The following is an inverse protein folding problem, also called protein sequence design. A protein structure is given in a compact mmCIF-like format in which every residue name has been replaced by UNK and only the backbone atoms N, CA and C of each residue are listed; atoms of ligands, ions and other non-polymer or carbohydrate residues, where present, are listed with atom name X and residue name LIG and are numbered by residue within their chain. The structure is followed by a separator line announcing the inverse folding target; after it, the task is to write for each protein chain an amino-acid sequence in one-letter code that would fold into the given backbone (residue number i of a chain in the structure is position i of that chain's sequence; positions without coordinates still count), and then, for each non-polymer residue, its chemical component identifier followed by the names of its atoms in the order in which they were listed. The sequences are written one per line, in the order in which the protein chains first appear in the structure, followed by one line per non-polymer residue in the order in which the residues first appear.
data_IF_590094143292
#
_entry.id   IF_590094143292
#
_cell.length_a   1.000
_cell.length_b   1.000
_cell.length_c   1.000
_cell.angle_alpha   90.00
_cell.angle_beta   90.00
_cell.angle_gamma   90.00
#
_symmetry.space_group_name_H-M   'P 1'
#
loop_
_entity.id
_entity.type
_entity.pdbx_description
1 polymer ?
#
# COMPACT_ATOMS: atom_id res chain seq x y z
N UNK A 1 -27.05 2.02 -6.14
CA UNK A 1 -28.23 2.69 -5.38
C UNK A 1 -28.15 3.53 -4.22
N UNK A 2 -27.11 3.86 -3.88
CA UNK A 2 -27.26 4.52 -2.06
C UNK A 2 -28.91 4.92 -1.12
N UNK A 3 -28.77 5.16 -0.37
CA UNK A 3 -29.76 6.05 0.15
C UNK A 3 -30.02 7.47 -0.23
N UNK A 4 -28.53 7.92 -0.49
CA UNK A 4 -28.78 9.54 -1.08
C UNK A 4 -30.00 9.86 -1.68
N UNK A 5 -30.11 8.94 -2.76
CA UNK A 5 -30.99 9.06 -4.05
C UNK A 5 -31.89 9.69 -3.61
N UNK A 6 -33.04 9.30 -2.29
CA UNK A 6 -34.20 9.07 -1.87
C UNK A 6 -34.43 10.12 -0.77
N UNK A 7 -33.37 10.97 -0.40
CA UNK A 7 -33.56 12.63 0.86
C UNK A 7 -33.60 13.60 -0.11
N UNK A 8 -34.42 14.39 -0.10
CA UNK A 8 -34.02 15.17 -0.92
C UNK A 8 -33.07 16.56 -0.08
N UNK A 9 -32.50 15.74 0.80
CA UNK A 9 -30.97 16.71 1.67
C UNK A 9 -29.94 15.43 2.01
N UNK A 10 -29.09 14.82 0.99
CA UNK A 10 -28.21 13.82 1.09
C UNK A 10 -27.41 14.76 1.93
N UNK A 11 -27.49 15.23 3.23
CA UNK A 11 -26.51 15.99 4.24
C UNK A 11 -26.28 15.10 5.13
N UNK A 12 -26.47 14.32 5.69
CA UNK A 12 -26.77 13.52 6.76
C UNK A 12 -26.10 11.94 5.95
N UNK A 13 -26.09 11.42 5.04
CA UNK A 13 -25.52 10.41 4.45
C UNK A 13 -23.88 10.49 3.49
N UNK A 14 -24.31 11.80 3.28
CA UNK A 14 -22.98 12.46 2.40
C UNK A 14 -21.82 12.33 3.36
N UNK A 15 -22.20 13.25 4.92
CA UNK A 15 -21.48 13.50 5.71
C UNK A 15 -21.11 11.91 6.63
N UNK A 16 -21.53 10.63 6.64
CA UNK A 16 -21.02 9.75 6.94
C UNK A 16 -20.17 8.92 6.45
N UNK A 17 -20.34 9.36 4.51
CA UNK A 17 -19.17 8.43 3.86
C UNK A 17 -17.83 9.13 3.78
N UNK A 18 -17.87 10.48 4.18
CA UNK A 18 -16.60 11.26 3.96
C UNK A 18 -16.08 11.67 5.20
N UNK A 19 -17.25 11.50 6.26
CA UNK A 19 -16.10 10.95 7.85
C UNK A 19 -15.88 9.84 8.36
N UNK A 20 -16.40 8.66 7.61
CA UNK A 20 -15.69 7.77 7.71
C UNK A 20 -14.34 7.61 6.48
N UNK A 21 -14.13 8.27 5.24
CA UNK A 21 -13.26 8.91 4.99
C UNK A 21 -12.07 9.43 5.52
N UNK A 22 -12.79 10.34 5.55
CA UNK A 22 -11.40 11.21 6.67
C UNK A 22 -11.28 10.71 7.29
N UNK A 23 -11.74 10.09 8.79
CA UNK A 23 -11.10 8.93 9.95
C UNK A 23 -10.09 8.09 9.15
N UNK A 24 -10.28 7.15 8.55
CA UNK A 24 -9.61 6.79 7.94
C UNK A 24 -8.49 7.13 7.12
N UNK A 25 -8.14 8.45 6.72
CA UNK A 25 -7.01 8.75 5.51
C UNK A 25 -6.30 9.36 6.82
N UNK A 26 -6.97 9.91 8.01
CA UNK A 26 -6.55 10.34 9.35
C UNK A 26 -5.64 9.23 10.50
N UNK A 27 -5.54 8.12 10.27
CA UNK A 27 -5.31 7.36 10.95
C UNK A 27 -5.05 5.87 10.29
N UNK A 28 -3.80 6.19 8.86
CA UNK A 28 -3.33 4.99 8.70
C UNK A 28 -2.23 4.89 9.45
N UNK A 29 -1.62 3.61 9.47
CA UNK A 29 -0.50 2.82 10.49
C UNK A 29 0.18 2.20 9.07
N UNK A 30 1.67 2.68 8.82
CA UNK A 30 2.53 1.93 8.14
C UNK A 30 3.25 0.46 9.06
N UNK A 31 3.28 -0.05 8.15
CA UNK A 31 3.70 -1.62 8.22
C UNK A 31 5.41 -1.42 8.74
N UNK A 32 5.87 -1.89 9.48
CA UNK A 32 7.62 -2.01 9.20
C UNK A 32 8.04 -3.03 8.84
N UNK A 33 7.98 -2.46 7.28
CA UNK A 33 8.70 -3.56 6.00
C UNK A 33 9.83 -2.59 5.18
N UNK A 34 11.24 -2.72 5.67
CA UNK A 34 12.20 -2.10 4.66
C UNK A 34 12.77 -3.36 4.00
N UNK A 35 13.29 -3.25 2.31
CA UNK A 35 13.79 -4.23 2.22
C UNK A 35 15.40 -3.83 1.64
N UNK A 36 15.79 -2.05 1.28
CA UNK A 36 16.89 -1.99 0.53
C UNK A 36 16.94 -0.46 1.01
N UNK A 37 17.81 -0.19 0.13
CA UNK A 37 18.45 1.51 0.45
C UNK A 37 16.60 2.58 0.79
N UNK A 38 15.89 2.00 -0.38
CA UNK A 38 14.77 3.07 -0.26
C UNK A 38 13.89 3.00 1.71
N UNK A 39 14.24 1.87 2.28
CA UNK A 39 14.17 1.82 3.82
C UNK A 39 14.24 2.92 4.83
N UNK A 40 16.16 3.87 4.28
CA UNK A 40 16.36 4.43 4.56
C UNK A 40 15.88 5.97 4.55
N UNK A 41 15.49 6.20 3.28
CA UNK A 41 14.73 7.35 2.79
C UNK A 41 13.35 7.00 3.33
N UNK A 42 12.79 5.98 3.57
CA UNK A 42 11.78 5.77 4.44
C UNK A 42 11.54 6.55 5.77
N UNK A 43 12.71 6.00 6.81
CA UNK A 43 13.31 6.22 7.93
C UNK A 43 13.34 7.70 8.14
N UNK A 44 14.08 8.45 6.95
CA UNK A 44 14.37 9.39 6.89
C UNK A 44 12.94 10.66 7.14
N UNK A 45 11.68 10.29 6.26
CA UNK A 45 10.87 10.69 6.69
C UNK A 45 9.81 10.51 7.88
N UNK A 46 10.30 9.54 8.24
CA UNK A 46 9.67 10.04 10.00
C UNK A 46 10.53 10.56 10.95
N UNK A 47 11.88 11.50 10.02
CA UNK A 47 12.62 12.04 11.03
C UNK A 47 11.77 13.44 11.11
N UNK A 48 12.67 14.54 12.33
CA UNK A 48 11.77 15.77 12.61
C UNK A 48 11.78 16.59 11.81
N UNK A 49 12.62 16.90 10.57
CA UNK A 49 12.50 17.54 9.42
C UNK A 49 11.00 17.38 8.54
N UNK A 50 10.66 16.42 8.36
CA UNK A 50 10.09 15.90 7.15
C UNK A 50 8.27 15.44 8.11
N UNK A 51 8.37 14.55 9.15
CA UNK A 51 7.50 14.30 10.23
C UNK A 51 6.39 13.88 9.86
N UNK A 52 5.59 12.85 9.64
CA UNK A 52 4.84 11.78 9.23
C UNK A 52 3.73 12.00 10.43
N UNK A 53 3.74 12.47 11.93
CA UNK A 53 2.97 12.45 12.34
C UNK A 53 2.01 13.91 12.20
N UNK A 54 2.23 14.53 11.41
CA UNK A 54 0.99 15.37 10.99
C UNK A 54 0.16 14.77 9.99
N UNK A 55 0.39 13.73 9.33
CA UNK A 55 -0.13 13.00 8.32
C UNK A 55 -1.55 11.62 9.04
N UNK A 56 -0.77 11.81 10.38
CA UNK A 56 -1.46 10.84 11.13
C UNK A 56 -0.77 9.05 10.88
N UNK A 57 0.60 9.26 10.40
CA UNK A 57 1.55 7.90 9.79
C UNK A 57 2.40 7.97 11.24
N UNK A 58 2.92 8.34 12.31
CA UNK A 58 3.34 8.52 13.16
C UNK A 58 4.13 7.29 13.86
N UNK A 59 3.27 6.69 14.02
CA UNK A 59 3.67 4.66 14.41
C UNK A 59 3.63 3.76 13.38
N UNK A 60 4.84 3.62 13.40
CA UNK A 60 5.46 2.31 12.08
C UNK A 60 4.90 1.39 13.45
N UNK A 61 3.57 0.16 12.92
CA UNK A 61 3.78 -1.11 13.31
C UNK A 61 4.81 -2.23 12.80
N UNK A 62 4.98 -3.49 14.15
CA UNK A 62 5.89 -3.88 13.78
C UNK A 62 5.00 -5.24 13.81
N UNK A 63 3.66 -5.50 14.07
CA UNK A 63 2.97 -6.27 13.42
C UNK A 63 2.24 -6.02 12.26
N UNK A 64 1.80 -6.80 11.10
CA UNK A 64 0.90 -6.47 10.14
C UNK A 64 -0.23 -6.75 10.28
N UNK A 65 -1.44 -7.24 11.42
CA UNK A 65 -2.20 -7.54 11.88
C UNK A 65 -2.40 -5.90 12.48
N UNK A 66 -2.13 -5.14 12.87
CA UNK A 66 -1.77 -3.52 13.51
C UNK A 66 -1.87 -2.53 11.87
N UNK A 67 -1.02 -2.80 10.98
CA UNK A 67 -1.40 -1.78 10.32
C UNK A 67 -1.72 -1.95 8.71
N UNK A 68 -2.10 -0.73 8.19
CA UNK A 68 -3.24 -0.93 7.42
C UNK A 68 -2.67 -0.26 5.79
N UNK A 69 -1.54 0.18 5.77
CA UNK A 69 -0.39 0.95 4.81
C UNK A 69 0.81 -0.29 4.71
N UNK A 70 0.76 -1.17 3.55
CA UNK A 70 2.62 -1.81 3.17
C UNK A 70 3.21 -0.56 2.22
N UNK A 71 4.42 -0.43 3.03
CA UNK A 71 5.43 0.49 1.97
C UNK A 71 6.82 -0.49 1.73
N UNK A 72 6.52 -0.94 0.48
CA UNK A 72 7.85 -1.72 0.22
C UNK A 72 9.08 -0.84 -0.40
N UNK A 73 9.50 -0.93 0.30
CA UNK A 73 10.76 -0.03 0.28
C UNK A 73 12.15 -0.63 -0.31
N UNK A 74 11.84 -0.95 -1.57
CA UNK A 74 13.47 -1.64 -1.78
C UNK A 74 13.37 -2.61 -2.96
N UNK A 75 13.93 -3.16 -3.72
CA UNK A 75 14.17 -4.64 -4.09
C UNK A 75 13.57 -5.70 -3.74
N UNK A 76 12.84 -6.44 -4.21
CA UNK A 76 12.40 -7.88 -3.91
C UNK A 76 13.06 -8.90 -4.47
N UNK A 77 13.60 -9.64 -3.64
CA UNK A 77 13.99 -11.17 -3.86
C UNK A 77 13.05 -11.88 -3.92
N UNK A 78 13.71 -12.81 -4.85
CA UNK A 78 12.66 -14.05 -5.37
C UNK A 78 12.59 -14.87 -4.21
N UNK A 79 13.30 -15.02 -3.18
CA UNK A 79 13.46 -15.62 -2.06
C UNK A 79 12.22 -15.00 -0.78
N UNK A 80 12.21 -13.87 -1.11
CA UNK A 80 11.67 -12.70 -0.23
C UNK A 80 10.12 -12.20 -0.28
N UNK A 81 9.91 -12.97 -2.01
CA UNK A 81 8.48 -12.52 -1.92
C UNK A 81 7.40 -13.16 -1.45
N UNK A 82 7.43 -14.76 -1.05
CA UNK A 82 6.30 -15.13 -0.54
C UNK A 82 6.15 -14.73 0.52
N UNK A 83 7.49 -14.04 1.36
CA UNK A 83 7.62 -13.43 2.72
C UNK A 83 6.53 -12.36 2.85
N UNK A 84 6.73 -11.29 1.90
CA UNK A 84 6.31 -10.33 0.98
C UNK A 84 4.62 -10.56 1.29
N UNK A 85 3.73 -11.56 0.48
CA UNK A 85 2.82 -12.08 0.30
C UNK A 85 2.37 -12.57 1.72
N UNK A 86 2.87 -13.35 2.62
CA UNK A 86 2.33 -13.38 3.84
C UNK A 86 2.29 -12.54 4.67
N UNK A 87 3.22 -11.77 4.33
CA UNK A 87 2.73 -10.35 5.49
C UNK A 87 1.20 -9.75 4.85
N UNK A 88 1.71 -9.38 3.65
CA UNK A 88 0.37 -8.74 3.28
C UNK A 88 -0.69 -9.25 3.74
N UNK A 89 -1.08 -11.15 3.45
CA UNK A 89 -2.35 -11.52 3.87
C UNK A 89 -2.94 -11.47 5.30
N UNK A 90 -1.64 -11.08 6.06
CA UNK A 90 -2.17 -11.05 7.57
C UNK A 90 -2.18 -9.57 7.56
N UNK A 91 -2.91 -8.90 7.24
CA UNK A 91 -2.90 -7.33 6.99
C UNK A 91 -4.46 -7.30 7.37
N UNK A 92 -4.65 -6.44 7.89
CA UNK A 92 -6.61 -6.69 7.68
C UNK A 92 -7.05 -5.56 6.90
N UNK A 93 -8.18 -5.78 6.23
CA UNK A 93 -9.25 -4.90 5.54
C UNK A 93 -9.35 -3.58 5.80
N UNK A 94 -9.88 -2.43 5.74
CA UNK A 94 -8.74 -1.49 4.59
C UNK A 94 -7.13 -2.10 4.86
N UNK A 95 -6.96 -2.20 3.45
CA UNK A 95 -5.33 -2.19 3.27
C UNK A 95 -4.84 -1.59 1.73
N UNK A 96 -3.48 -0.71 2.07
CA UNK A 96 -3.26 -0.57 0.80
C UNK A 96 -1.57 -0.74 0.58
N UNK A 97 -0.98 -0.39 -0.42
CA UNK A 97 0.19 -0.70 -0.63
C UNK A 97 1.17 0.17 -2.00
N UNK A 98 1.96 0.76 -0.98
CA UNK A 98 2.71 1.72 -2.40
C UNK A 98 3.89 0.99 -2.47
N UNK A 99 4.24 1.30 -3.61
CA UNK A 99 5.47 0.48 -3.93
C UNK A 99 6.62 1.72 -4.33
N UNK A 100 7.16 1.40 -3.39
CA UNK A 100 8.72 2.78 -3.27
C UNK A 100 9.72 2.46 -3.94
N UNK A 101 10.09 3.34 -4.94
CA UNK A 101 11.09 3.15 -5.55
C UNK A 101 11.23 2.32 -6.95
N UNK A 102 12.21 2.44 -7.93
CA UNK A 102 12.67 1.95 -9.35
C UNK A 102 12.39 0.34 -8.72
N UNK A 103 13.22 0.01 -7.71
CA UNK A 103 13.47 -1.21 -7.68
C UNK A 103 12.48 -2.47 -6.90
N UNK A 104 10.95 -1.89 -6.46
CA UNK A 104 10.29 -2.07 -6.35
C UNK A 104 9.33 -2.21 -7.64
N UNK A 105 9.22 -1.36 -8.71
CA UNK A 105 8.28 -1.24 -9.59
C UNK A 105 8.42 -1.76 -10.40
N UNK A 106 9.66 -1.96 -11.08
CA UNK A 106 9.88 -2.78 -12.10
C UNK A 106 11.21 -3.23 -12.10
N UNK A 107 11.89 -3.75 -10.64
CA UNK A 107 12.73 -4.13 -10.70
C UNK A 107 14.48 -3.66 -10.53
N UNK A 108 14.21 -2.59 -11.46
CA UNK A 108 15.37 -1.66 -11.72
C UNK A 108 16.03 -1.31 -12.34
N UNK A 109 17.68 -1.88 -11.75
CA UNK A 109 18.28 -2.09 -12.67
C UNK A 109 18.79 -3.36 -12.40
N UNK A 110 18.33 -3.33 -11.42
CA UNK A 110 18.46 -5.58 -11.15
C UNK A 110 17.84 -6.06 -11.99
N UNK A 111 17.97 -6.50 -13.24
CA UNK A 111 17.13 -7.03 -13.98
C UNK A 111 18.00 -8.60 -14.39
N UNK A 112 17.78 -9.38 -13.13
CA UNK A 112 18.39 -10.45 -13.00
C UNK A 112 17.34 -11.44 -12.59
N UNK A 113 17.45 -13.41 -12.65
CA UNK A 113 16.66 -13.66 -11.93
C UNK A 113 16.45 -14.01 -10.21
N UNK A 114 17.29 -13.10 -9.67
CA UNK A 114 17.05 -13.21 -8.39
C UNK A 114 15.88 -12.20 -7.82
N UNK A 115 15.50 -11.34 -8.51
CA UNK A 115 14.87 -9.99 -8.14
C UNK A 115 13.92 -10.49 -8.63
N UNK A 116 12.35 -9.77 -8.17
CA UNK A 116 11.21 -9.99 -8.66
C UNK A 116 11.19 -8.41 -9.52
N UNK A 117 10.76 -8.71 -10.86
CA UNK A 117 10.66 -7.10 -11.66
C UNK A 117 9.03 -6.74 -10.89
N UNK A 118 8.81 -5.73 -10.54
CA UNK A 118 8.00 -5.70 -9.84
C UNK A 118 6.93 -6.05 -8.90
N UNK A 119 6.37 -5.35 -7.64
CA UNK A 119 5.98 -6.05 -6.47
C UNK A 119 4.69 -6.38 -6.76
N UNK A 120 4.15 -6.02 -8.33
CA UNK A 120 3.08 -5.63 -8.78
C UNK A 120 2.43 -7.45 -9.34
N UNK A 121 3.59 -8.23 -9.18
CA UNK A 121 3.34 -9.63 -9.29
C UNK A 121 2.98 -10.32 -8.44
N UNK A 122 3.40 -9.92 -6.93
CA UNK A 122 3.51 -10.18 -6.08
C UNK A 122 1.86 -10.24 -5.19
N UNK A 123 1.72 -9.08 -4.59
CA UNK A 123 0.41 -7.94 -4.09
C UNK A 123 0.34 -6.43 -4.98
N UNK A 124 -1.38 -6.88 -4.99
CA UNK A 124 -2.02 -5.41 -5.71
C UNK A 124 -0.92 -4.37 -4.85
N UNK A 125 -0.80 -3.16 -6.28
CA UNK A 125 -0.46 -1.67 -5.88
C UNK A 125 -1.41 -0.77 -6.21
N UNK A 126 -1.07 -0.03 -4.67
CA UNK A 126 -2.30 1.09 -5.00
C UNK A 126 -1.27 2.64 -5.51
N UNK A 127 -0.74 2.27 -5.24
CA UNK A 127 0.51 4.03 -5.58
C UNK A 127 2.05 3.52 -6.41
N UNK A 128 2.19 4.10 -7.30
CA UNK A 128 3.85 3.88 -7.17
C UNK A 128 4.60 5.15 -7.64
N UNK A 129 5.67 5.27 -6.54
CA UNK A 129 7.14 6.07 -6.19
C UNK A 129 7.87 5.77 -6.38
N UNK A 130 8.43 6.64 -8.02
CA UNK A 130 9.44 6.34 -8.85
C UNK A 130 10.61 7.14 -8.31
N UNK A 131 11.76 6.31 -8.25
CA UNK A 131 12.88 6.99 -7.77
C UNK A 131 13.76 5.76 -7.43
N UNK A 132 15.50 6.62 -7.17
CA UNK A 132 16.59 5.23 -6.32
C UNK A 132 17.48 5.80 -6.40
N UNK A 133 17.10 6.15 -4.49
CA UNK A 133 15.85 6.64 -3.61
C UNK A 133 14.94 7.57 -3.82
N UNK A 134 13.99 7.45 -4.20
CA UNK A 134 13.16 8.67 -4.17
C UNK A 134 13.51 9.56 -2.54
N UNK A 135 13.31 10.82 -3.34
CA UNK A 135 13.46 11.66 -1.87
C UNK A 135 12.04 11.78 -0.97
N UNK A 136 12.59 11.96 0.37
CA UNK A 136 11.93 11.84 1.65
C UNK A 136 10.08 12.90 1.16
N UNK A 137 10.63 14.03 0.35
CA UNK A 137 9.08 15.12 -0.21
C UNK A 137 8.05 14.00 -1.17
N UNK A 138 9.09 13.44 -1.91
CA UNK A 138 8.36 12.16 -2.83
C UNK A 138 7.13 11.30 -2.18
N UNK A 139 8.08 10.76 -1.11
CA UNK A 139 6.81 10.11 -0.29
C UNK A 139 6.05 10.61 0.33
N UNK A 140 5.90 12.28 0.49
CA UNK A 140 4.58 12.63 1.97
C UNK A 140 4.17 13.16 0.48
N UNK A 141 4.12 13.24 -1.11
CA UNK A 141 3.21 13.72 -1.96
C UNK A 141 2.54 12.02 -2.41
N UNK A 142 3.66 11.11 -2.09
CA UNK A 142 2.11 9.54 -2.90
C UNK A 142 1.49 9.39 -1.57
N UNK A 143 1.51 9.69 -0.17
CA UNK A 143 0.82 9.66 0.96
C UNK A 143 -0.30 10.66 0.92
N UNK A 144 -0.04 11.61 0.35
CA UNK A 144 -0.90 12.95 -0.21
C UNK A 144 -2.37 12.29 -1.21
N UNK A 145 -1.42 11.96 -1.60
CA UNK A 145 -2.47 11.03 -3.27
C UNK A 145 -3.26 9.81 -2.77
N UNK A 146 -2.32 9.38 -1.73
CA UNK A 146 -2.71 7.91 -0.92
C UNK A 146 -4.41 8.44 -0.10
N UNK A 147 -4.01 9.55 0.56
CA UNK A 147 -5.15 9.91 1.47
C UNK A 147 -6.58 10.51 0.51
N UNK A 148 -6.09 11.14 -1.28
CA UNK A 148 -7.19 11.45 -2.18
C UNK A 148 -7.70 10.48 -2.04
N UNK A 149 -7.24 9.21 -2.63
CA UNK A 149 -7.86 8.09 -3.30
C UNK A 149 -8.74 7.14 -1.81
N UNK A 150 -8.30 7.44 -0.75
CA UNK A 150 -9.13 6.73 0.53
C UNK A 150 -10.31 7.64 1.11
N UNK A 151 -10.21 8.81 0.39
CA UNK A 151 -11.48 9.76 0.51
C UNK A 151 -12.18 9.71 -0.28
N UNK A 152 -12.22 9.21 -1.35
CA UNK A 152 -13.15 8.93 -2.62
C UNK A 152 -13.38 7.43 -2.65
N UNK A 153 -12.94 6.43 -2.12
CA UNK A 153 -13.00 5.55 -1.61
C UNK A 153 -14.65 5.03 -1.09
N UNK A 154 -15.29 4.06 -1.94
CA UNK A 154 -16.74 3.76 -1.60
C UNK A 154 -16.14 2.84 -0.23
N UNK A 155 -17.34 2.85 0.60
CA UNK A 155 -17.32 1.66 1.52
C UNK A 155 -18.12 0.65 1.21
N UNK A 156 -17.63 -0.23 1.66
CA UNK A 156 -18.87 -1.88 2.10
C UNK A 156 -18.11 -3.23 0.68
N UNK A 157 -19.46 -3.69 0.44
CA UNK A 157 -19.11 -4.87 -0.39
C UNK A 157 -18.17 -4.58 -1.68
N UNK A 158 -18.36 -3.29 -2.44
CA UNK A 158 -18.18 -3.02 -3.91
C UNK A 158 -16.50 -3.04 -3.60
N UNK A 159 -16.05 -2.41 -2.33
CA UNK A 159 -14.61 -2.18 -1.95
C UNK A 159 -13.70 -3.63 -2.17
N UNK A 160 -14.19 -4.66 -1.23
CA UNK A 160 -14.03 -5.78 -1.26
C UNK A 160 -14.37 -6.72 -2.87
N UNK A 161 -15.07 -6.30 -3.59
CA UNK A 161 -14.84 -6.91 -4.88
C UNK A 161 -13.45 -6.62 -5.82
N UNK A 162 -13.26 -4.68 -5.30
CA UNK A 162 -12.46 -4.45 -6.27
C UNK A 162 -10.89 -4.70 -5.77
N UNK A 163 -10.72 -4.75 -4.66
CA UNK A 163 -9.90 -5.69 -4.07
C UNK A 163 -9.31 -7.02 -4.27
N UNK A 164 -10.73 -8.20 -4.54
CA UNK A 164 -10.62 -9.21 -4.75
C UNK A 164 -10.01 -9.18 -6.69
N UNK A 165 -10.67 -7.96 -7.22
CA UNK A 165 -9.91 -8.32 -8.21
C UNK A 165 -8.92 -7.77 -8.72
N UNK A 166 -8.40 -6.89 -7.93
CA UNK A 166 -6.79 -6.34 -7.88
C UNK A 166 -5.60 -7.14 -7.87
N UNK A 167 -5.97 -8.42 -6.32
CA UNK A 167 -5.57 -9.20 -6.17
C UNK A 167 -5.19 -10.54 -7.14
N UNK A 168 -6.64 -10.71 -8.01
CA UNK A 168 -6.50 -11.88 -9.16
C UNK A 168 -6.17 -11.30 -10.42
N UNK A 169 -5.61 -9.80 -10.25
CA UNK A 169 -4.26 -9.33 -11.92
C UNK A 169 -3.40 -9.75 -10.94
N UNK A 170 -3.02 -8.84 -9.99
CA UNK A 170 -1.72 -9.37 -9.56
C UNK A 170 -1.30 -10.99 -9.60
N UNK A 171 -2.07 -11.92 -9.04
CA UNK A 171 -1.73 -13.06 -9.45
C UNK A 171 -1.96 -13.84 -10.70
N UNK A 172 -2.34 -13.33 -11.53
CA UNK A 172 -2.10 -13.70 -13.18
C UNK A 172 -1.30 -13.29 -13.91
N UNK A 173 -0.44 -12.45 -12.78
CA UNK A 173 1.02 -11.84 -13.44
C UNK A 173 2.23 -12.96 -13.24
N UNK A 174 1.77 -13.98 -12.25
CA UNK A 174 3.22 -14.69 -11.76
C UNK A 174 3.09 -16.29 -12.38
N UNK A 175 3.90 -16.52 -13.92
CA UNK A 175 3.54 -17.72 -14.54
C UNK A 175 4.85 -18.10 -13.98
N UNK A 176 5.79 -17.60 -13.12
CA UNK A 176 6.87 -18.22 -12.87
C UNK A 176 7.65 -18.58 -11.18
N UNK A 177 6.46 -18.17 -10.18
CA UNK A 177 6.50 -18.54 -9.45
C UNK A 177 5.28 -19.66 -8.25
N UNK A 178 5.56 -20.82 -8.74
CA UNK A 178 5.00 -21.80 -7.52
C UNK A 178 4.58 -21.33 -6.42
N UNK A 179 3.71 -20.53 -6.06
CA UNK A 179 4.28 -20.18 -4.49
C UNK A 179 3.28 -21.35 -3.53
N UNK A 180 2.70 -22.47 -4.34
CA UNK A 180 2.81 -23.65 -3.39
C UNK A 180 3.65 -24.27 -3.40
N UNK A 181 4.33 -24.64 -4.09
CA UNK A 181 5.69 -25.13 -4.12
C UNK A 181 6.82 -24.90 -2.64
N UNK A 182 6.87 -23.08 -2.38
CA UNK A 182 8.01 -22.64 -1.62
C UNK A 182 6.94 -22.59 -0.11
N UNK A 183 6.13 -23.02 0.26
CA UNK A 183 5.37 -23.12 1.35
C UNK A 183 5.18 -24.46 2.32
N UNK A 184 6.00 -25.33 1.28
CA UNK A 184 6.13 -26.22 2.07
C UNK A 184 7.28 -26.68 2.80
#
# INVERSE_FOLDING_TARGET
MGLEEKLPSGFLLTSVEQAAGWVRKASVFPATFGLACCAIEMMTTGAGRYDLARFGMEVFRGSPRQADLMIVAGRVSQKMAPVLRQVYDQMPSPKWVISMGVCASSGGMFNNYAIVQGVDHVVPVDIYLPGCPPRPEMLMDSILKLHKKIQHEKLGPQRAEAEAEAEKTALKALPLIDMKGLLR
#
